data_IF_271866889991
#
_entry.id   IF_271866889991
#
_cell.length_a   1.000
_cell.length_b   1.000
_cell.length_c   1.000
_cell.angle_alpha   90.00
_cell.angle_beta   90.00
_cell.angle_gamma   90.00
#
_symmetry.space_group_name_H-M   'P 1'
#
loop_
_entity.id
_entity.type
_entity.pdbx_description
1 polymer ?
#
# COMPACT_ATOMS: atom_id res chain seq x y z
N UNK A 1 11.49 6.50 1.39
CA UNK A 1 11.63 6.01 2.33
C UNK A 1 10.13 4.94 2.22
N UNK A 2 10.06 3.48 2.13
CA UNK A 2 9.49 2.79 1.65
C UNK A 2 8.30 2.51 3.73
N UNK A 3 7.46 2.15 3.07
CA UNK A 3 5.95 1.89 4.11
C UNK A 3 6.35 0.46 4.50
N UNK A 4 6.66 0.44 5.77
CA UNK A 4 7.51 -1.03 6.40
C UNK A 4 6.22 -1.92 6.87
N UNK A 5 4.90 -1.10 7.26
CA UNK A 5 3.67 -1.96 7.57
C UNK A 5 3.30 -2.45 6.32
N UNK A 6 3.18 -1.52 5.18
CA UNK A 6 2.30 -2.28 3.79
C UNK A 6 3.16 -3.55 3.11
N UNK A 7 4.70 -3.11 3.37
CA UNK A 7 5.51 -4.09 2.54
C UNK A 7 5.70 -5.38 3.49
N UNK A 8 5.48 -5.66 4.66
CA UNK A 8 4.85 -6.90 5.52
C UNK A 8 3.46 -7.61 5.28
N UNK A 9 2.97 -6.38 5.05
CA UNK A 9 1.39 -7.19 4.61
C UNK A 9 1.67 -8.19 3.46
N UNK A 10 2.24 -6.99 2.61
CA UNK A 10 2.22 -7.89 0.71
C UNK A 10 3.25 -8.96 1.09
N UNK A 11 4.29 -8.92 1.64
CA UNK A 11 4.83 -10.15 2.16
C UNK A 11 4.13 -11.23 2.59
N UNK A 12 2.75 -11.05 3.96
CA UNK A 12 2.47 -12.04 3.91
C UNK A 12 1.27 -12.58 3.49
N UNK A 13 0.56 -12.03 2.69
CA UNK A 13 -0.28 -12.17 1.69
C UNK A 13 0.32 -13.31 0.49
N UNK A 14 0.47 -14.60 0.53
CA UNK A 14 0.36 -15.35 -0.63
C UNK A 14 -0.80 -15.37 -1.38
N UNK A 15 -0.67 -15.08 -2.76
CA UNK A 15 -1.38 -15.21 -3.28
C UNK A 15 -1.85 -14.20 -4.39
N UNK A 16 -3.44 -13.68 -5.23
CA UNK A 16 -3.77 -12.24 -5.63
C UNK A 16 -2.89 -10.96 -4.90
N UNK A 17 -2.80 -10.74 -3.59
CA UNK A 17 -2.70 -9.54 -2.90
C UNK A 17 -0.92 -8.86 -3.07
N UNK A 18 -0.83 -8.61 -4.35
CA UNK A 18 0.64 -8.65 -4.58
C UNK A 18 0.82 -7.24 -5.02
N UNK A 19 1.95 -6.30 -4.81
CA UNK A 19 2.36 -5.12 -5.93
C UNK A 19 1.59 -5.04 -6.73
N UNK A 20 1.65 -5.80 -7.63
CA UNK A 20 1.14 -5.67 -9.26
C UNK A 20 -0.35 -6.11 -9.10
N UNK A 21 -0.82 -6.59 -8.33
CA UNK A 21 -2.52 -6.18 -8.36
C UNK A 21 -2.68 -5.19 -7.74
N UNK A 22 -2.21 -4.45 -6.83
CA UNK A 22 -2.13 -2.98 -5.80
C UNK A 22 -2.22 -1.71 -6.84
N UNK A 23 -0.98 -2.20 -7.82
CA UNK A 23 -0.93 -1.03 -9.06
C UNK A 23 -1.63 -0.99 -9.81
N UNK A 24 -2.62 -2.39 -10.76
CA UNK A 24 -3.48 -2.25 -11.35
C UNK A 24 -5.24 -1.89 -10.88
N UNK A 25 -5.15 -2.18 -9.37
CA UNK A 25 -6.16 -1.42 -8.97
C UNK A 25 -6.63 -0.35 -8.23
N UNK A 26 -5.22 0.31 -8.33
CA UNK A 26 -4.93 1.86 -8.29
C UNK A 26 -5.02 2.49 -9.88
N UNK A 27 -5.20 1.45 -10.68
CA UNK A 27 -4.89 2.49 -11.76
C UNK A 27 -3.26 3.17 -11.91
N UNK A 28 -1.98 2.44 -11.18
CA UNK A 28 -0.96 2.59 -11.51
C UNK A 28 -0.90 1.56 -12.48
N UNK A 29 0.73 2.44 -13.31
CA UNK A 29 1.44 1.06 -14.00
C UNK A 29 1.98 -0.04 -13.15
N UNK A 30 2.53 -0.81 -13.24
CA UNK A 30 2.89 -1.64 -12.62
C UNK A 30 4.81 -1.75 -12.43
N UNK A 31 4.93 -0.93 -13.09
CA UNK A 31 6.63 -0.38 -12.58
C UNK A 31 6.87 1.16 -11.79
N UNK A 32 5.24 1.32 -11.48
CA UNK A 32 5.35 2.46 -10.44
C UNK A 32 4.61 1.67 -9.27
N UNK A 33 5.09 0.27 -8.96
CA UNK A 33 4.93 -0.78 -7.72
C UNK A 33 5.80 -0.08 -6.74
N UNK A 34 6.74 0.45 -6.99
CA UNK A 34 7.28 1.79 -5.63
C UNK A 34 6.83 2.72 -5.41
N UNK A 35 6.20 3.44 -6.01
CA UNK A 35 5.14 4.51 -5.57
C UNK A 35 4.01 3.91 -4.84
N UNK A 36 3.76 2.84 -4.90
CA UNK A 36 2.67 1.88 -4.33
C UNK A 36 2.98 1.79 -2.83
N UNK A 37 4.01 1.46 -2.36
CA UNK A 37 4.71 1.55 -1.26
C UNK A 37 5.76 2.46 -0.62
N UNK A 38 5.65 3.66 -1.44
CA UNK A 38 6.46 4.92 -0.83
C UNK A 38 5.45 5.51 0.27
N UNK A 39 5.99 6.13 1.46
CA UNK A 39 5.56 6.57 2.53
C UNK A 39 5.24 7.77 1.76
N UNK A 40 5.89 8.52 1.75
CA UNK A 40 6.07 10.27 1.24
C UNK A 40 4.31 10.54 0.59
N UNK A 41 4.20 9.80 -0.14
CA UNK A 41 3.29 9.63 -1.33
C UNK A 41 1.95 9.24 -0.56
N UNK A 42 1.99 7.74 -0.05
CA UNK A 42 0.65 7.62 0.64
C UNK A 42 0.16 8.38 1.69
N UNK A 43 1.32 9.18 2.58
CA UNK A 43 0.52 10.04 3.73
C UNK A 43 -0.30 11.54 3.31
N UNK A 44 -0.18 11.86 1.79
CA UNK A 44 -0.68 12.75 1.28
C UNK A 44 -2.02 12.30 0.53
N UNK A 45 -2.27 11.07 0.49
CA UNK A 45 -3.10 10.34 -0.81
C UNK A 45 -4.10 9.41 0.11
N UNK A 46 -5.23 10.23 1.10
CA UNK A 46 -6.28 9.41 1.47
C UNK A 46 -6.92 8.34 0.52
N UNK A 47 -7.47 8.68 -0.49
CA UNK A 47 -8.30 7.77 -1.45
C UNK A 47 -7.58 6.58 -1.61
N UNK A 48 -6.30 6.76 -2.08
CA UNK A 48 -4.72 5.73 -2.41
C UNK A 48 -5.03 4.91 -1.15
N UNK A 49 -4.87 5.08 0.26
CA UNK A 49 -4.85 4.75 1.12
C UNK A 49 -5.46 3.70 1.73
N UNK A 50 -7.24 4.29 1.29
CA UNK A 50 -8.50 3.69 1.58
C UNK A 50 -8.12 2.13 0.60
N UNK A 51 -8.29 2.81 -0.81
CA UNK A 51 -7.98 1.57 -1.99
C UNK A 51 -6.84 0.44 -1.36
N UNK A 52 -6.04 0.58 -0.75
CA UNK A 52 -4.92 -0.20 -0.21
C UNK A 52 -5.33 -0.87 0.42
N UNK A 53 -6.28 -0.66 1.78
CA UNK A 53 -6.98 -0.73 3.08
C UNK A 53 -7.70 -2.20 2.22
N UNK A 54 -8.77 -1.42 1.12
CA UNK A 54 -9.81 -2.35 0.76
C UNK A 54 -9.30 -3.52 0.08
N UNK A 55 -8.37 -3.40 -0.60
CA UNK A 55 -7.52 -4.48 -1.44
C UNK A 55 -7.05 -5.17 -0.59
N UNK A 56 -6.32 -4.85 0.61
CA UNK A 56 -5.75 -5.93 1.44
C UNK A 56 -6.49 -6.47 2.34
N UNK A 57 -8.18 -6.26 2.77
CA UNK A 57 -9.21 -6.24 3.66
C UNK A 57 -8.34 -6.21 5.30
N UNK A 58 -7.94 -4.65 4.85
CA UNK A 58 -7.40 -4.53 6.52
C UNK A 58 -7.54 -2.60 6.36
N UNK A 59 -7.41 -2.74 7.98
CA UNK A 59 -7.73 -0.99 8.49
C UNK A 59 -6.58 -0.09 7.98
N UNK A 60 -6.90 1.00 7.44
CA UNK A 60 -6.30 2.28 7.12
C UNK A 60 -4.57 2.23 8.17
N UNK A 61 -5.12 1.96 9.15
CA UNK A 61 -3.93 2.21 10.59
C UNK A 61 -2.81 0.73 10.37
N UNK A 62 -3.19 0.12 9.84
CA UNK A 62 -2.19 -1.20 9.33
C UNK A 62 -1.72 -0.79 8.48
N UNK A 63 -2.36 0.02 7.27
CA UNK A 63 -1.43 0.06 5.98
C UNK A 63 -0.76 1.45 6.27
N UNK A 64 -1.06 2.68 6.86
CA UNK A 64 0.36 3.72 7.93
C UNK A 64 1.00 3.31 8.14
N UNK A 65 2.26 3.53 8.00
CA UNK A 65 3.51 3.46 9.20
C UNK A 65 3.18 5.42 9.62
N UNK A 66 2.33 5.67 10.66
CA UNK A 66 2.85 6.49 11.08
C UNK A 66 3.72 6.56 12.18
N UNK A 67 4.94 7.18 12.31
CA UNK A 67 5.58 7.04 13.79
C UNK A 67 5.09 8.18 14.21
N UNK A 68 4.09 8.25 15.17
CA UNK A 68 3.74 9.56 16.12
C UNK A 68 4.87 9.50 16.56
N UNK A 69 5.47 11.39 16.38
CA UNK A 69 6.50 11.57 16.94
C UNK A 69 6.53 12.50 17.97
#
# INVERSE_FOLDING_TARGET
MVNKKLKKLLKKSKGAKTVYGLSKTLGVSPQAGDYVVKRKDLAKDFERLKKIADYMGVDIKDVIDYKEK
#
